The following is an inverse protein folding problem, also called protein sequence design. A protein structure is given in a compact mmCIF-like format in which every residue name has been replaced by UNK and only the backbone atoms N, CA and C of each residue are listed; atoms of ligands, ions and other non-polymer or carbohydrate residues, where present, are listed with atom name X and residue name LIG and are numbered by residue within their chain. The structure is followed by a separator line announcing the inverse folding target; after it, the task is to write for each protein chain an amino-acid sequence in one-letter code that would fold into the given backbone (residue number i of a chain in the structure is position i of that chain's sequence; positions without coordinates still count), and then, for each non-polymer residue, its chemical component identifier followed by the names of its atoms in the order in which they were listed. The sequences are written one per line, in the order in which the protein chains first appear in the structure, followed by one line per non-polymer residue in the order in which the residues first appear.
data_IF_954096603557
#
_entry.id   IF_954096603557
#
_cell.length_a   1.000
_cell.length_b   1.000
_cell.length_c   1.000
_cell.angle_alpha   90.00
_cell.angle_beta   90.00
_cell.angle_gamma   90.00
#
_symmetry.space_group_name_H-M   'P 1'
#
loop_
_entity.id
_entity.type
_entity.pdbx_description
1 polymer ?
#
# COMPACT_ATOMS: atom_id res chain seq x y z
N UNK A 1 -4.18 9.30 14.35
CA UNK A 1 -2.80 10.01 13.41
C UNK A 1 -2.76 9.01 12.70
N UNK A 2 -2.72 9.13 11.11
CA UNK A 2 -2.24 8.17 10.43
C UNK A 2 -0.91 8.02 10.48
N UNK A 3 -0.59 7.09 11.44
CA UNK A 3 1.11 6.28 11.33
C UNK A 3 1.60 5.88 10.72
N UNK A 4 1.16 4.97 9.95
CA UNK A 4 1.16 3.61 9.32
C UNK A 4 1.12 4.06 7.68
N UNK A 5 0.72 5.72 6.84
CA UNK A 5 0.89 5.25 5.34
C UNK A 5 1.91 5.40 4.85
N UNK A 6 1.99 4.27 4.20
CA UNK A 6 3.44 4.06 3.48
C UNK A 6 2.99 4.07 1.57
N UNK A 7 3.64 4.39 0.62
CA UNK A 7 3.13 4.45 -0.47
C UNK A 7 4.08 3.48 -1.25
N UNK A 8 3.19 2.31 -1.93
CA UNK A 8 3.89 1.03 -2.58
C UNK A 8 3.83 1.23 -4.13
N UNK A 9 5.10 0.56 -4.62
CA UNK A 9 5.93 0.82 -5.86
C UNK A 9 5.74 -0.89 -6.32
N UNK A 10 5.67 -1.01 -7.75
CA UNK A 10 5.77 -2.58 -7.64
C UNK A 10 6.90 -3.29 -6.86
N UNK A 11 8.22 -2.41 -7.03
CA UNK A 11 9.47 -2.99 -6.42
C UNK A 11 9.11 -3.29 -4.79
N UNK A 12 8.27 -2.76 -4.56
CA UNK A 12 8.37 -3.37 -2.90
C UNK A 12 7.00 -3.71 -2.45
N UNK A 13 6.16 -3.76 -3.08
CA UNK A 13 4.52 -4.34 -3.48
C UNK A 13 4.66 -5.70 -2.66
N UNK A 14 5.52 -6.85 -2.96
CA UNK A 14 5.70 -8.09 -3.04
C UNK A 14 6.59 -8.08 -1.54
N UNK A 15 7.23 -7.83 -0.84
CA UNK A 15 7.72 -7.95 0.10
C UNK A 15 7.01 -6.79 1.94
N UNK A 16 6.27 -5.77 1.26
CA UNK A 16 5.11 -4.87 2.10
C UNK A 16 4.12 -5.07 2.41
N UNK A 17 3.15 -6.14 1.12
CA UNK A 17 2.15 -6.43 1.19
C UNK A 17 1.53 -7.92 0.96
N UNK A 18 2.22 -8.80 0.08
CA UNK A 18 2.17 -9.93 -0.24
C UNK A 18 2.71 -10.86 1.30
N UNK A 19 4.04 -10.20 1.72
CA UNK A 19 4.52 -11.12 2.31
C UNK A 19 3.92 -11.00 3.93
N UNK A 20 3.02 -9.45 4.32
CA UNK A 20 2.74 -8.71 5.51
C UNK A 20 2.51 -9.99 6.37
N UNK A 21 2.94 -10.43 7.64
CA UNK A 21 1.92 -10.81 8.52
C UNK A 21 1.07 -10.43 8.57
N UNK A 22 0.50 -9.04 8.31
CA UNK A 22 -1.34 -7.93 8.82
C UNK A 22 -1.44 -8.30 7.78
N UNK A 23 -2.60 -8.03 8.21
CA UNK A 23 -3.67 -7.57 6.73
C UNK A 23 -3.53 -6.26 6.23
N UNK A 24 -3.31 -5.87 5.05
CA UNK A 24 -2.60 -5.03 4.25
C UNK A 24 -3.80 -4.10 3.57
N UNK A 25 -4.45 -3.01 3.83
CA UNK A 25 -5.46 -2.31 3.07
C UNK A 25 -4.77 -1.45 2.04
N UNK A 26 -5.29 -1.91 0.65
CA UNK A 26 -4.49 -1.22 0.09
C UNK A 26 -5.22 -0.01 -1.30
N UNK A 27 -5.16 1.27 -0.63
CA UNK A 27 -6.27 2.11 -1.44
C UNK A 27 -4.91 2.54 -3.31
N UNK A 28 -6.38 2.04 -4.32
CA UNK A 28 -5.52 1.94 -5.41
C UNK A 28 -6.27 2.92 -6.13
N UNK A 29 -5.52 4.66 -6.00
CA UNK A 29 -5.98 5.82 -6.65
C UNK A 29 -4.81 6.15 -7.64
N UNK A 30 -5.59 7.26 -8.48
CA UNK A 30 -4.90 7.73 -9.37
C UNK A 30 -5.39 9.67 -9.30
N UNK A 31 -4.40 10.55 -9.43
CA UNK A 31 -4.64 12.07 -9.64
C UNK A 31 -6.14 12.11 -9.73
N UNK A 32 -6.06 11.23 -11.51
CA UNK A 32 -7.43 11.73 -12.38
C UNK A 32 -8.63 10.84 -11.76
N UNK A 33 -8.72 9.99 -10.48
CA UNK A 33 -9.56 9.14 -10.28
C UNK A 33 -11.12 10.17 -9.81
N UNK A 34 -12.27 10.09 -9.79
CA UNK A 34 -13.09 11.25 -8.95
C UNK A 34 -14.76 10.90 -9.99
#
# INVERSE_FOLDING_TARGET
MADNLVTFTDENFQSEVLDSDKPVLVDFWAPWCG
#
